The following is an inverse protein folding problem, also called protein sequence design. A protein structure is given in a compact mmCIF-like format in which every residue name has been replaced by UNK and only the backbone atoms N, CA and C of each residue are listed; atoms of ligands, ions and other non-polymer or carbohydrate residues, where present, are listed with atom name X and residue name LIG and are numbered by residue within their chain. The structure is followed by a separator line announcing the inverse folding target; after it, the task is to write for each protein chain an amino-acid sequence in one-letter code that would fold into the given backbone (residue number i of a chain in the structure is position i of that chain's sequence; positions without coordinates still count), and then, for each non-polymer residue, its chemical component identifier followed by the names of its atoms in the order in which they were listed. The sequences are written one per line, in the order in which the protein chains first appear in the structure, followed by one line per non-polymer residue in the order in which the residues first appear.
data_IF_764772453975
#
_entry.id   IF_764772453975
#
_cell.length_a   1.000
_cell.length_b   1.000
_cell.length_c   1.000
_cell.angle_alpha   90.00
_cell.angle_beta   90.00
_cell.angle_gamma   90.00
#
_symmetry.space_group_name_H-M   'P 1'
#
loop_
_entity.id
_entity.type
_entity.pdbx_description
1 polymer ?
#
# COMPACT_ATOMS: atom_id res chain seq x y z
N UNK A 1 -15.27 -4.19 4.99
CA UNK A 1 -13.81 -4.41 4.94
C UNK A 1 -12.96 -2.63 4.41
N UNK A 2 -12.11 -2.38 5.28
CA UNK A 2 -11.23 -2.11 5.48
C UNK A 2 -9.74 -2.31 4.99
N UNK A 3 -9.36 -1.82 3.86
CA UNK A 3 -8.30 -1.64 3.10
C UNK A 3 -7.29 -1.52 3.71
N UNK A 4 -5.72 -1.98 3.84
CA UNK A 4 -4.54 -1.32 4.60
C UNK A 4 -3.65 -0.87 3.50
N UNK A 5 -4.13 -1.40 2.18
CA UNK A 5 -3.00 -0.43 1.43
C UNK A 5 -3.47 0.03 0.54
N UNK A 6 -3.13 1.39 0.17
CA UNK A 6 -3.50 2.52 -0.79
C UNK A 6 -3.22 2.88 -1.97
N UNK A 7 -3.47 2.93 -3.09
CA UNK A 7 -2.71 3.69 -3.88
C UNK A 7 -2.60 5.20 -3.85
N UNK A 8 -1.76 6.02 -4.18
CA UNK A 8 -1.85 7.43 -4.09
C UNK A 8 -1.01 8.18 -5.25
N UNK A 9 -1.55 8.77 -6.07
CA UNK A 9 -0.55 9.45 -7.43
C UNK A 9 0.85 10.74 -6.43
N UNK A 10 2.04 10.69 -7.00
CA UNK A 10 2.90 11.53 -6.56
C UNK A 10 3.33 12.23 -7.69
N UNK A 11 3.78 13.36 -7.56
CA UNK A 11 4.54 14.22 -8.64
C UNK A 11 5.91 13.71 -8.32
N UNK A 12 6.80 13.81 -8.97
CA UNK A 12 8.36 13.99 -9.04
C UNK A 12 8.54 15.79 -9.26
N UNK A 13 8.58 15.96 -8.27
CA UNK A 13 9.25 17.55 -8.48
C UNK A 13 10.44 17.99 -9.52
N UNK A 14 11.41 17.37 -9.68
CA UNK A 14 12.60 17.17 -10.67
C UNK A 14 11.83 17.07 -12.14
N UNK A 15 11.05 15.94 -12.63
CA UNK A 15 11.06 15.91 -14.33
C UNK A 15 9.17 16.27 -14.08
N UNK A 16 8.56 16.57 -13.04
CA UNK A 16 7.16 16.64 -13.15
C UNK A 16 6.32 15.39 -13.45
N UNK A 17 6.46 14.34 -13.82
CA UNK A 17 6.12 12.90 -13.97
C UNK A 17 5.53 12.11 -12.92
N UNK A 18 4.31 12.18 -13.27
CA UNK A 18 3.33 11.05 -12.25
C UNK A 18 3.79 9.98 -12.20
N UNK A 19 4.10 9.52 -10.82
CA UNK A 19 4.55 8.28 -10.50
C UNK A 19 3.21 7.64 -9.09
N UNK A 20 3.04 6.56 -9.50
CA UNK A 20 2.15 5.69 -8.37
C UNK A 20 2.80 5.04 -7.33
N UNK A 21 1.89 5.12 -5.99
CA UNK A 21 3.13 4.81 -4.81
C UNK A 21 1.99 3.68 -4.11
N UNK A 22 2.02 2.59 -3.63
CA UNK A 22 1.49 1.96 -2.51
C UNK A 22 1.62 2.25 -1.53
N UNK A 23 0.56 2.59 -0.34
CA UNK A 23 1.32 3.05 1.27
C UNK A 23 0.39 1.95 2.09
N UNK A 24 1.07 2.06 2.93
CA UNK A 24 0.36 1.28 4.58
C UNK A 24 -0.23 2.49 5.24
N UNK A 25 -1.62 2.18 5.15
CA UNK A 25 -2.32 3.17 6.13
C UNK A 25 -2.41 2.42 7.80
N UNK A 26 -2.21 1.53 8.15
CA UNK A 26 -1.78 0.71 9.37
C UNK A 26 -0.61 1.37 9.97
N UNK A 27 -0.15 1.00 9.51
CA UNK A 27 1.72 1.44 9.84
C UNK A 27 2.04 2.22 9.60
N UNK A 28 1.34 3.49 9.74
CA UNK A 28 1.45 5.15 10.17
C UNK A 28 3.10 5.37 9.08
N UNK A 29 2.72 5.47 8.10
CA UNK A 29 4.54 6.02 6.63
C UNK A 29 4.43 5.79 5.77
N UNK A 30 4.70 6.94 5.34
CA UNK A 30 4.59 7.40 3.73
C UNK A 30 6.16 6.30 2.79
N UNK A 31 5.81 5.10 3.56
CA UNK A 31 7.19 4.20 3.09
C UNK A 31 6.92 3.33 2.15
N UNK A 32 6.78 3.86 1.12
CA UNK A 32 6.30 3.08 -0.44
C UNK A 32 7.15 2.04 -0.41
N UNK A 33 7.31 1.01 0.65
CA UNK A 33 7.99 -0.29 0.99
C UNK A 33 7.81 -1.16 -0.90
N UNK A 34 6.81 -1.32 -1.12
CA UNK A 34 5.99 -1.94 -2.39
C UNK A 34 6.25 -1.40 -3.39
N UNK A 35 7.03 -0.70 -3.35
CA UNK A 35 7.88 0.65 -4.78
C UNK A 35 7.18 1.43 -5.60
N UNK A 36 7.86 2.30 -6.35
CA UNK A 36 7.01 3.32 -7.13
C UNK A 36 6.77 3.16 -8.56
N UNK A 37 5.66 3.19 -8.86
CA UNK A 37 4.69 2.41 -10.29
C UNK A 37 5.10 3.92 -11.68
N UNK A 38 5.53 3.63 -12.63
CA UNK A 38 4.87 4.97 -13.60
C UNK A 38 3.27 4.65 -14.07
N UNK A 39 2.57 3.17 -13.94
CA UNK A 39 1.71 3.46 -14.32
C UNK A 39 0.43 3.09 -13.06
N UNK A 40 -0.20 3.73 -13.39
CA UNK A 40 -1.64 3.37 -12.28
C UNK A 40 -1.74 1.71 -12.34
N UNK A 41 -2.52 1.15 -13.25
CA UNK A 41 -2.66 -0.14 -13.39
C UNK A 41 -2.00 -0.68 -12.53
N UNK A 42 -0.68 -1.08 -12.94
CA UNK A 42 0.44 -1.61 -12.27
C UNK A 42 0.32 -1.10 -10.67
N UNK A 43 0.55 -0.04 -10.07
CA UNK A 43 0.12 -0.19 -8.56
C UNK A 43 -1.56 -0.54 -8.11
N UNK A 44 -2.46 -0.76 -9.01
CA UNK A 44 -3.51 -1.06 -8.68
C UNK A 44 -3.97 -2.57 -8.28
N UNK A 45 -2.87 -3.42 -9.37
CA UNK A 45 -2.54 -4.50 -9.18
C UNK A 45 -2.12 -4.91 -8.09
N UNK A 46 -0.65 -4.34 -7.52
CA UNK A 46 -0.02 -4.62 -6.56
C UNK A 46 -1.06 -4.46 -5.06
N UNK A 47 -1.74 -3.44 -5.09
CA UNK A 47 -2.45 -2.52 -4.21
C UNK A 47 -3.62 -3.81 -3.98
N UNK A 48 -4.39 -4.50 -4.93
CA UNK A 48 -5.41 -5.72 -4.81
C UNK A 48 -4.99 -6.70 -4.31
N UNK A 49 -3.42 -7.65 -4.96
CA UNK A 49 -2.56 -8.29 -4.30
C UNK A 49 -2.60 -8.08 -2.59
N UNK A 50 -2.00 -7.24 -2.41
CA UNK A 50 -1.98 -6.40 -0.86
C UNK A 50 -3.21 -6.56 -0.18
N UNK A 51 -4.30 -6.14 -0.49
CA UNK A 51 -5.12 -6.53 -0.07
C UNK A 51 -6.20 -7.44 0.34
N UNK A 52 -5.99 -8.33 -1.15
CA UNK A 52 -6.49 -9.80 -1.16
C UNK A 52 -5.77 -10.55 -0.04
N UNK A 53 -4.22 -10.75 -0.21
CA UNK A 53 -3.18 -11.62 0.54
C UNK A 53 -3.92 -11.30 1.98
N UNK A 54 -4.70 -10.24 2.73
CA UNK A 54 -4.83 -9.55 3.98
C UNK A 54 -6.29 -9.83 4.72
N UNK A 55 -7.02 -10.90 4.05
CA UNK A 55 -8.24 -11.24 5.32
C UNK A 55 -7.78 -11.91 6.74
N UNK A 56 -6.27 -12.22 6.82
CA UNK A 56 -6.38 -12.70 8.37
C UNK A 56 -5.10 -12.83 9.05
N UNK A 57 -4.83 -10.96 9.11
CA UNK A 57 -3.64 -10.88 10.45
C UNK A 57 -4.26 -10.05 11.24
N UNK A 58 -5.23 -9.70 11.42
CA UNK A 58 -6.01 -9.00 12.34
C UNK A 58 -6.63 -9.67 13.31
N UNK A 59 -6.63 -10.92 13.26
CA UNK A 59 -6.98 -12.15 14.58
C UNK A 59 -5.71 -12.82 15.02
N UNK A 60 -4.33 -12.86 14.16
CA UNK A 60 -3.02 -13.20 14.75
C UNK A 60 -2.43 -12.25 15.66
N UNK A 61 -2.71 -10.63 16.13
CA UNK A 61 -2.31 -10.14 16.85
C UNK A 61 -3.35 -9.62 17.65
N UNK A 62 -4.18 -10.56 17.83
CA UNK A 62 -5.13 -10.32 19.50
C UNK A 62 -4.88 -11.39 20.71
N UNK A 63 -3.83 -12.75 19.85
CA UNK A 63 -3.61 -13.94 21.04
C UNK A 63 -1.94 -13.60 20.84
N UNK A 64 -1.48 -12.91 21.26
CA UNK A 64 -0.41 -12.70 22.07
C UNK A 64 -0.29 -12.32 23.47
N UNK A 65 -1.70 -13.11 24.03
CA UNK A 65 -1.89 -13.39 25.77
C UNK A 65 -1.04 -13.76 26.16
N UNK A 66 0.20 -13.61 27.26
CA UNK A 66 0.16 -13.84 28.44
C UNK A 66 0.72 -12.71 29.46
#
# INVERSE_FOLDING_TARGET
MHARFRVIETTTLDDGSKRYRVVDLVQGGSASKHGVFKARTEAEAVCSTLNADHPIQLATRALHST
#
